data_IF_773883909110
#
_entry.id   IF_773883909110
#
_cell.length_a   1.000
_cell.length_b   1.000
_cell.length_c   1.000
_cell.angle_alpha   90.00
_cell.angle_beta   90.00
_cell.angle_gamma   90.00
#
_symmetry.space_group_name_H-M   'P 1'
#
loop_
_entity.id
_entity.type
_entity.pdbx_description
1 polymer ?
#
# COMPACT_ATOMS: atom_id res chain seq x y z
N UNK A 1 -23.91 14.40 44.89
CA UNK A 1 -23.75 13.29 45.99
C UNK A 1 -24.59 12.36 46.19
N UNK A 2 -25.29 12.23 44.87
CA UNK A 2 -26.23 10.73 44.85
C UNK A 2 -26.06 10.55 43.57
N UNK A 3 -24.87 10.97 42.43
CA UNK A 3 -24.99 10.09 41.66
C UNK A 3 -23.85 8.62 41.59
N UNK A 4 -22.70 9.17 43.18
CA UNK A 4 -21.30 8.13 43.13
C UNK A 4 -22.44 7.00 43.86
N UNK A 5 -23.16 7.40 44.43
CA UNK A 5 -23.90 6.30 45.58
C UNK A 5 -24.83 5.04 44.47
N UNK A 6 -25.43 5.69 43.41
CA UNK A 6 -26.71 4.96 42.52
C UNK A 6 -25.31 4.25 41.79
N UNK A 7 -24.48 4.70 41.34
CA UNK A 7 -23.43 3.63 40.36
C UNK A 7 -22.56 2.69 41.30
N UNK A 8 -23.01 2.64 42.82
CA UNK A 8 -22.27 1.90 43.61
C UNK A 8 -23.08 0.70 43.32
N UNK A 9 -24.91 1.08 43.84
CA UNK A 9 -25.51 -0.03 43.61
C UNK A 9 -25.74 -1.28 42.54
N UNK A 10 -25.50 -0.70 41.18
CA UNK A 10 -26.01 -1.55 40.34
C UNK A 10 -24.39 -1.33 39.74
N UNK A 11 -23.51 -3.01 40.30
CA UNK A 11 -22.48 -2.64 39.20
C UNK A 11 -23.01 -3.51 37.75
N UNK A 12 -23.18 -2.40 36.90
CA UNK A 12 -23.07 -3.20 35.07
C UNK A 12 -22.67 -4.23 35.21
N UNK A 13 -23.69 -5.34 34.58
CA UNK A 13 -23.57 -7.09 34.25
C UNK A 13 -22.56 -6.96 33.13
N UNK A 14 -20.91 -7.51 33.50
CA UNK A 14 -20.52 -7.69 32.28
C UNK A 14 -21.14 -8.99 31.37
N UNK A 15 -20.94 -8.30 30.38
CA UNK A 15 -21.68 -9.66 29.18
C UNK A 15 -21.41 -8.74 28.03
N UNK A 16 -21.21 -9.51 26.99
CA UNK A 16 -20.99 -9.11 25.22
C UNK A 16 -21.57 -7.88 25.01
N UNK A 17 -22.81 -7.40 25.79
CA UNK A 17 -23.43 -6.35 25.03
C UNK A 17 -23.23 -5.43 25.66
N UNK A 18 -23.09 -5.42 26.95
CA UNK A 18 -22.24 -4.32 27.91
C UNK A 18 -20.87 -4.07 27.14
N UNK A 19 -19.97 -4.87 26.54
CA UNK A 19 -18.35 -4.50 26.44
C UNK A 19 -19.30 -3.62 24.64
N UNK A 20 -20.08 -4.65 23.98
CA UNK A 20 -20.28 -3.31 23.03
C UNK A 20 -20.45 -2.19 22.90
N UNK A 21 -20.84 -1.95 23.89
CA UNK A 21 -21.64 -0.24 24.11
C UNK A 21 -20.42 0.80 24.70
N UNK A 22 -19.14 0.02 25.23
CA UNK A 22 -18.24 0.61 25.44
C UNK A 22 -17.27 0.37 24.86
N UNK A 23 -17.64 -0.19 23.04
CA UNK A 23 -16.26 -0.27 22.67
C UNK A 23 -14.55 1.00 22.20
N UNK A 24 -15.59 2.05 22.60
CA UNK A 24 -15.02 3.15 22.62
C UNK A 24 -14.85 3.56 23.55
N UNK A 25 -14.41 2.87 25.02
CA UNK A 25 -14.18 3.64 26.10
C UNK A 25 -13.03 2.67 27.28
N UNK A 26 -12.12 3.13 26.41
CA UNK A 26 -10.51 2.59 26.86
C UNK A 26 -10.40 2.63 28.68
N UNK A 27 -10.80 3.24 28.97
CA UNK A 27 -10.74 3.73 30.67
C UNK A 27 -11.87 2.57 30.91
N UNK A 28 -13.11 2.09 30.75
CA UNK A 28 -14.09 1.37 31.45
C UNK A 28 -13.13 0.18 30.90
N UNK A 29 -12.71 -0.04 29.28
CA UNK A 29 -12.28 -1.69 29.13
C UNK A 29 -10.88 -2.12 30.14
N UNK A 30 -10.52 -1.22 30.66
CA UNK A 30 -8.73 -1.05 31.46
C UNK A 30 -9.45 -1.44 32.73
N UNK A 31 -10.80 -0.60 33.47
CA UNK A 31 -10.94 -1.26 34.59
C UNK A 31 -12.11 -2.70 34.70
N UNK A 32 -12.49 -2.89 33.44
CA UNK A 32 -13.07 -4.07 33.73
C UNK A 32 -12.39 -5.65 33.20
N UNK A 33 -11.13 -5.26 32.46
CA UNK A 33 -10.47 -6.46 31.94
C UNK A 33 -10.39 -7.68 31.98
N UNK A 34 -10.48 -7.95 34.05
CA UNK A 34 -10.47 -9.51 34.19
C UNK A 34 -11.67 -10.30 34.25
N UNK A 35 -12.59 -9.11 34.28
CA UNK A 35 -14.40 -9.74 34.07
C UNK A 35 -14.90 -9.90 33.27
N UNK A 36 -14.03 -8.93 32.45
CA UNK A 36 -14.57 -8.62 30.86
C UNK A 36 -13.86 -10.32 30.37
N UNK A 37 -12.37 -10.75 30.73
CA UNK A 37 -11.93 -12.62 30.11
C UNK A 37 -11.95 -13.39 30.83
N UNK A 38 -12.99 -13.33 32.07
CA UNK A 38 -13.13 -14.33 32.94
C UNK A 38 -14.95 -14.66 32.27
N UNK A 39 -15.75 -13.43 32.01
CA UNK A 39 -16.96 -13.55 30.89
C UNK A 39 -16.66 -14.17 29.83
N UNK A 40 -15.72 -13.87 28.79
CA UNK A 40 -15.87 -14.30 27.68
C UNK A 40 -15.35 -16.17 27.88
N UNK A 41 -14.06 -16.23 28.71
CA UNK A 41 -13.91 -17.83 28.66
C UNK A 41 -14.97 -18.49 28.84
N UNK A 42 -16.12 -18.23 29.74
CA UNK A 42 -17.25 -18.92 29.90
C UNK A 42 -18.12 -18.94 28.57
N UNK A 43 -18.20 -17.85 27.72
CA UNK A 43 -19.62 -18.03 26.68
C UNK A 43 -19.08 -17.75 25.26
N UNK A 44 -17.55 -17.61 25.16
CA UNK A 44 -17.11 -16.99 23.79
C UNK A 44 -15.77 -16.72 23.86
N UNK A 45 -14.66 -17.04 22.90
CA UNK A 45 -13.17 -16.42 22.46
C UNK A 45 -13.01 -15.09 22.81
N UNK A 46 -12.90 -14.65 23.99
CA UNK A 46 -12.48 -13.49 23.79
C UNK A 46 -11.57 -12.70 22.61
N UNK A 47 -10.74 -13.25 22.26
CA UNK A 47 -9.57 -12.79 21.28
C UNK A 47 -10.33 -12.47 19.82
N UNK A 48 -11.71 -13.82 19.71
CA UNK A 48 -12.37 -12.91 18.47
C UNK A 48 -13.31 -12.55 18.43
N UNK A 49 -13.57 -11.98 19.61
CA UNK A 49 -14.34 -10.59 19.86
C UNK A 49 -13.97 -9.27 20.05
N UNK A 50 -12.10 -9.17 20.43
CA UNK A 50 -11.54 -8.54 20.43
C UNK A 50 -11.22 -8.00 18.55
N UNK A 51 -10.72 -9.09 18.09
CA UNK A 51 -10.55 -8.97 16.92
C UNK A 51 -11.55 -8.15 15.61
N UNK A 52 -12.78 -8.96 15.92
CA UNK A 52 -13.98 -8.50 15.29
C UNK A 52 -14.76 -7.46 15.27
N UNK A 53 -14.63 -6.62 16.83
CA UNK A 53 -14.99 -5.34 16.88
C UNK A 53 -14.23 -4.13 17.39
N UNK A 54 -12.96 -4.64 18.10
CA UNK A 54 -12.04 -3.58 18.44
C UNK A 54 -10.58 -3.21 17.14
N UNK A 55 -10.80 -4.60 16.37
CA UNK A 55 -9.02 -3.99 15.58
C UNK A 55 -9.70 -4.19 14.14
N UNK A 56 -11.22 -3.81 14.38
CA UNK A 56 -11.62 -3.55 12.78
C UNK A 56 -11.24 -1.96 12.70
N UNK A 57 -11.33 -1.41 13.13
CA UNK A 57 -11.28 0.43 13.57
C UNK A 57 -10.57 0.55 15.16
N UNK A 58 -9.12 0.24 14.39
CA UNK A 58 -8.50 0.70 15.98
C UNK A 58 -7.88 2.44 16.58
N UNK A 59 -8.17 2.22 17.80
CA UNK A 59 -7.55 3.87 18.65
C UNK A 59 -6.43 3.36 19.53
N UNK A 60 -5.61 4.28 19.17
CA UNK A 60 -4.40 4.44 20.02
C UNK A 60 -4.67 4.09 21.34
N UNK A 61 -5.37 4.32 21.75
CA UNK A 61 -5.83 4.53 23.19
C UNK A 61 -6.44 3.34 23.78
N UNK A 62 -7.42 2.55 22.90
CA UNK A 62 -7.76 1.18 23.28
C UNK A 62 -6.39 -0.05 22.96
N UNK A 63 -5.38 0.24 21.66
CA UNK A 63 -4.13 -0.65 22.07
C UNK A 63 -3.21 -0.30 23.15
N UNK A 64 -3.63 0.77 23.68
CA UNK A 64 -2.32 0.71 24.93
C UNK A 64 -3.00 0.03 25.71
N UNK A 65 -4.29 -0.07 26.15
CA UNK A 65 -5.27 -0.94 27.19
C UNK A 65 -4.97 -2.22 26.65
N UNK A 66 -5.29 -2.32 25.61
CA UNK A 66 -4.43 -4.14 25.02
C UNK A 66 -3.72 -4.43 25.28
N UNK A 67 -2.40 -3.93 24.79
CA UNK A 67 -1.33 -3.65 25.06
C UNK A 67 -0.55 -3.96 26.56
N UNK A 68 -1.28 -3.46 27.51
CA UNK A 68 -1.09 -2.84 29.05
C UNK A 68 -1.20 -4.12 29.69
N UNK A 69 -2.72 -5.01 29.15
CA UNK A 69 -2.87 -6.12 29.20
C UNK A 69 -2.08 -7.42 28.55
N UNK A 70 -1.40 -7.13 28.18
CA UNK A 70 -0.34 -8.44 27.05
C UNK A 70 -1.17 -9.23 26.57
N UNK A 71 -2.45 -8.58 25.89
CA UNK A 71 -3.28 -9.08 24.17
C UNK A 71 -2.30 -8.99 23.40
N UNK A 72 -2.17 -10.75 23.10
CA UNK A 72 -1.32 -10.55 21.69
C UNK A 72 -2.05 -10.13 20.44
N UNK A 73 -1.30 -9.29 19.99
CA UNK A 73 -1.37 -8.76 18.76
C UNK A 73 -1.00 -9.55 17.59
N UNK A 74 -0.41 -10.63 17.53
CA UNK A 74 0.10 -11.70 16.51
C UNK A 74 -0.73 -12.13 16.12
N UNK A 75 -1.11 -12.84 14.46
CA UNK A 75 -2.15 -13.75 14.04
C UNK A 75 -3.73 -12.57 14.09
N UNK A 76 -3.31 -10.99 14.17
CA UNK A 76 -4.49 -10.54 13.89
C UNK A 76 -4.36 -9.77 12.62
N UNK A 77 -5.82 -8.80 12.43
CA UNK A 77 -5.99 -8.10 11.26
C UNK A 77 -5.44 -7.02 11.27
N UNK A 78 -4.87 -6.38 12.15
CA UNK A 78 -3.55 -5.09 12.76
C UNK A 78 -2.70 -5.78 12.56
N UNK A 79 -1.88 -6.68 12.91
CA UNK A 79 -0.31 -7.11 12.01
C UNK A 79 -0.78 -7.51 10.64
N UNK A 80 -1.60 -8.05 9.69
CA UNK A 80 -1.64 -8.38 8.75
C UNK A 80 -1.62 -7.50 7.39
N UNK A 81 -2.31 -5.93 8.05
CA UNK A 81 -2.44 -5.10 7.21
C UNK A 81 -1.95 -3.98 7.62
N UNK A 82 -0.94 -4.00 8.36
CA UNK A 82 -0.63 -2.29 9.14
C UNK A 82 0.23 -2.20 7.79
N UNK A 83 0.62 -2.01 6.76
CA UNK A 83 1.19 -1.37 6.01
C UNK A 83 0.04 -0.79 4.93
N UNK A 84 -1.14 -0.53 4.99
CA UNK A 84 -2.23 -0.79 3.88
C UNK A 84 -3.63 -0.56 4.42
N UNK A 85 -4.03 -0.90 5.18
CA UNK A 85 -5.23 -0.45 5.82
C UNK A 85 -5.96 0.54 7.63
N UNK A 86 -4.50 0.77 7.82
CA UNK A 86 -4.56 1.89 9.38
C UNK A 86 -4.60 3.07 8.80
N UNK A 87 -4.83 3.66 9.86
CA UNK A 87 -4.35 5.20 9.73
C UNK A 87 -2.77 5.54 10.43
N UNK A 88 -2.48 6.88 10.11
CA UNK A 88 -1.16 6.81 10.53
C UNK A 88 -1.09 6.73 12.04
N UNK A 89 -1.18 7.41 12.80
CA UNK A 89 -1.55 7.23 14.63
C UNK A 89 -1.33 5.63 14.89
N UNK A 90 -2.13 4.55 13.96
CA UNK A 90 -2.43 3.44 14.80
C UNK A 90 -0.61 2.31 14.21
N UNK A 91 -0.11 3.21 12.85
CA UNK A 91 0.73 2.64 12.08
C UNK A 91 2.14 2.94 13.13
N UNK A 92 2.42 4.14 13.52
CA UNK A 92 3.61 4.49 14.38
C UNK A 92 3.14 3.67 15.61
N UNK A 93 2.31 3.97 16.36
CA UNK A 93 2.00 2.71 17.52
C UNK A 93 2.54 1.51 17.11
N UNK A 94 2.31 1.30 16.12
CA UNK A 94 2.87 -0.81 15.76
C UNK A 94 4.34 -0.70 15.69
N UNK A 95 4.80 0.44 15.05
CA UNK A 95 6.41 0.34 14.79
C UNK A 95 6.70 0.37 16.42
N UNK A 96 6.55 1.46 16.96
CA UNK A 96 6.89 1.99 18.72
C UNK A 96 7.01 0.74 19.29
N UNK A 97 6.23 0.28 19.18
CA UNK A 97 5.94 -1.28 19.81
C UNK A 97 6.14 -2.68 19.68
N UNK A 98 6.61 -2.15 18.23
CA UNK A 98 7.33 -3.57 17.45
C UNK A 98 6.57 -4.78 17.59
N UNK A 99 5.20 -4.33 17.45
CA UNK A 99 4.60 -5.35 16.85
C UNK A 99 3.71 -5.95 15.24
N UNK A 100 5.23 -6.32 14.59
CA UNK A 100 5.14 -6.81 13.63
C UNK A 100 5.91 -8.25 13.50
N UNK A 101 5.67 -9.01 12.29
CA UNK A 101 6.67 -10.69 12.24
C UNK A 101 7.53 -10.37 12.25
N UNK A 102 8.50 -10.94 12.53
CA UNK A 102 9.81 -11.19 12.21
C UNK A 102 10.46 -11.43 10.63
N UNK A 103 9.30 -11.70 9.98
CA UNK A 103 9.38 -11.95 8.80
C UNK A 103 9.08 -10.94 7.96
N UNK A 104 8.68 -10.05 8.78
CA UNK A 104 8.26 -8.74 7.99
C UNK A 104 10.02 -8.06 7.76
N UNK A 105 10.08 -7.88 9.17
CA UNK A 105 11.71 -7.32 8.65
C UNK A 105 12.61 -7.74 8.16
N UNK A 106 12.39 -9.11 7.51
CA UNK A 106 13.08 -10.08 6.63
C UNK A 106 12.95 -9.57 5.08
N UNK A 107 11.44 -9.17 5.02
CA UNK A 107 10.97 -8.57 3.54
C UNK A 107 11.34 -7.40 2.96
N UNK A 108 12.37 -7.73 1.98
CA UNK A 108 13.15 -7.08 1.39
C UNK A 108 11.75 -6.25 0.70
N UNK A 109 10.09 -6.69 0.44
CA UNK A 109 8.87 -6.01 -0.15
C UNK A 109 8.13 -4.81 0.61
N UNK A 110 8.60 -4.56 1.92
CA UNK A 110 8.11 -3.77 2.77
C UNK A 110 8.12 -2.55 1.85
N UNK A 111 9.15 -1.86 1.63
CA UNK A 111 9.12 -0.36 1.26
C UNK A 111 8.32 -0.64 -0.21
N UNK A 112 8.13 -1.05 -0.98
CA UNK A 112 6.71 -1.14 -1.61
C UNK A 112 5.53 -1.50 -1.18
N UNK A 113 5.20 -2.04 -0.17
CA UNK A 113 3.78 -2.64 0.53
C UNK A 113 3.63 -0.98 1.21
N UNK A 114 4.42 -0.22 2.02
CA UNK A 114 4.38 1.29 2.52
C UNK A 114 3.86 1.99 1.28
N UNK A 115 4.69 2.28 0.38
CA UNK A 115 4.47 3.13 -1.08
C UNK A 115 3.74 2.88 -1.98
N UNK A 116 2.99 1.52 -1.80
CA UNK A 116 2.22 1.05 -2.82
C UNK A 116 0.83 2.14 -3.41
N UNK A 117 0.47 2.54 -2.56
CA UNK A 117 -0.59 4.00 -2.27
C UNK A 117 -0.43 4.67 -3.25
N UNK A 118 1.14 5.28 -3.13
CA UNK A 118 1.65 6.56 -3.31
C UNK A 118 1.38 7.81 -3.77
N UNK A 119 0.99 7.98 -2.23
CA UNK A 119 0.24 8.68 -1.73
C UNK A 119 0.77 9.87 -0.31
N UNK A 120 0.58 10.96 -0.05
CA UNK A 120 0.91 11.33 1.19
C UNK A 120 0.86 10.79 2.29
N UNK A 121 0.01 9.82 2.95
CA UNK A 121 -0.11 8.90 3.88
C UNK A 121 0.77 8.06 3.74
N UNK A 122 1.33 7.65 2.58
CA UNK A 122 2.33 6.15 2.57
C UNK A 122 3.75 6.51 2.56
N UNK A 123 3.57 8.00 1.75
CA UNK A 123 4.98 8.87 2.14
C UNK A 123 5.33 9.23 4.11
N UNK A 124 4.21 9.79 4.52
CA UNK A 124 4.73 9.54 5.69
C UNK A 124 4.65 8.27 6.51
N UNK A 125 4.19 7.18 6.72
CA UNK A 125 4.60 6.02 6.93
C UNK A 125 5.31 5.32 6.47
N UNK A 126 6.07 5.52 5.40
CA UNK A 126 7.58 5.00 4.85
C UNK A 126 8.52 6.15 5.88
N UNK A 127 8.73 7.31 5.34
CA UNK A 127 9.41 8.11 6.49
C UNK A 127 9.29 7.79 7.66
N UNK A 128 8.60 7.72 8.99
CA UNK A 128 8.40 7.24 9.61
C UNK A 128 9.32 5.87 10.28
N UNK A 129 8.63 4.86 9.41
CA UNK A 129 9.06 3.71 9.77
C UNK A 129 11.03 3.81 9.36
N UNK A 130 11.04 4.79 8.58
CA UNK A 130 12.78 4.77 8.15
C UNK A 130 13.44 5.36 9.34
N UNK A 131 13.06 6.62 9.67
CA UNK A 131 13.80 7.64 11.08
C UNK A 131 12.94 6.26 12.37
N UNK A 132 12.44 5.39 12.59
CA UNK A 132 12.27 4.52 13.66
C UNK A 132 13.49 3.41 13.57
N UNK A 133 14.13 3.00 12.11
CA UNK A 133 15.26 2.87 12.38
C UNK A 133 14.85 1.14 11.73
N UNK A 134 13.39 1.21 10.95
CA UNK A 134 13.32 0.24 9.82
C UNK A 134 14.06 -0.76 8.91
N UNK A 135 14.50 -1.81 9.08
CA UNK A 135 15.60 -1.96 7.98
C UNK A 135 15.24 -2.33 6.41
N UNK A 136 14.99 -1.40 5.87
CA UNK A 136 14.59 -1.34 4.72
C UNK A 136 15.68 -1.23 3.88
N UNK A 137 15.10 -2.53 2.11
CA UNK A 137 15.64 -2.67 1.62
C UNK A 137 15.49 -1.71 0.40
N UNK A 138 16.36 -0.62 0.04
CA UNK A 138 15.65 0.35 -1.60
C UNK A 138 16.09 -0.44 -2.66
N UNK A 139 16.15 -1.93 -2.49
CA UNK A 139 17.00 -2.88 -3.74
C UNK A 139 15.74 -2.33 -4.36
N UNK A 140 14.40 -2.39 -4.59
CA UNK A 140 13.02 -2.32 -5.27
C UNK A 140 12.61 -0.74 -5.14
N UNK A 141 12.19 -0.54 -6.98
CA UNK A 141 11.81 -0.05 -7.21
C UNK A 141 10.82 0.93 -6.67
N UNK A 142 10.76 2.04 -6.25
CA UNK A 142 9.73 3.26 -5.99
C UNK A 142 8.03 3.22 -6.72
N UNK A 143 7.33 2.95 -6.89
CA UNK A 143 6.44 2.99 -7.80
C UNK A 143 5.74 4.68 -7.61
N UNK A 144 5.92 5.39 -8.47
CA UNK A 144 4.97 6.44 -8.75
C UNK A 144 3.78 6.62 -9.50
N UNK A 145 2.94 7.32 -8.45
CA UNK A 145 1.60 7.67 -8.66
C UNK A 145 1.19 9.03 -8.43
N UNK A 146 1.68 10.06 -7.90
CA UNK A 146 1.75 11.17 -8.05
C UNK A 146 3.20 11.97 -8.12
N UNK A 147 3.40 12.89 -8.55
CA UNK A 147 4.85 13.90 -9.08
C UNK A 147 4.78 14.21 -7.69
N UNK A 148 4.12 14.97 -7.03
CA UNK A 148 4.37 16.01 -5.72
C UNK A 148 5.01 15.22 -4.89
N UNK A 149 4.45 13.73 -4.53
CA UNK A 149 4.81 13.04 -3.50
C UNK A 149 5.97 12.40 -4.05
N UNK A 150 6.47 11.99 -5.32
CA UNK A 150 7.77 11.57 -5.78
C UNK A 150 8.93 12.50 -5.48
N UNK A 151 8.55 13.77 -5.79
CA UNK A 151 9.51 14.76 -5.44
C UNK A 151 9.94 14.82 -4.18
N UNK A 152 9.07 14.92 -3.15
CA UNK A 152 9.35 14.60 -1.27
C UNK A 152 9.70 13.69 -1.45
N UNK A 153 9.73 12.50 -1.69
CA UNK A 153 10.73 10.68 -1.52
C UNK A 153 11.91 11.07 -2.28
N UNK A 154 12.11 11.83 -3.71
CA UNK A 154 13.23 11.82 -3.77
C UNK A 154 14.38 13.26 -3.20
N UNK A 155 13.17 14.22 -2.75
CA UNK A 155 14.44 15.12 -1.80
C UNK A 155 14.48 14.59 -0.56
N UNK A 156 13.76 13.74 -0.05
CA UNK A 156 14.58 13.02 1.07
C UNK A 156 15.14 11.98 1.57
N UNK A 157 15.46 11.07 0.55
CA UNK A 157 16.59 10.27 0.01
C UNK A 157 17.67 10.99 -0.22
N UNK A 158 17.78 11.75 -1.06
CA UNK A 158 18.97 12.71 -2.01
C UNK A 158 19.88 13.26 -0.36
N UNK A 159 18.73 14.13 0.61
CA UNK A 159 19.37 14.87 1.58
C UNK A 159 20.10 13.56 2.38
N UNK A 160 19.90 12.53 2.43
CA UNK A 160 20.26 11.47 3.07
C UNK A 160 21.50 10.10 2.59
N UNK A 161 22.14 10.94 1.32
CA UNK A 161 22.43 10.20 0.14
C UNK A 161 21.96 8.61 0.36
N UNK A 162 20.64 8.51 0.09
CA UNK A 162 20.59 6.94 -0.04
C UNK A 162 19.62 6.60 -1.76
N UNK A 163 20.57 6.31 -2.76
CA UNK A 163 19.84 5.74 -3.91
C UNK A 163 19.00 4.91 -3.61
N UNK A 164 17.97 5.06 -4.56
CA UNK A 164 16.86 4.71 -5.00
C UNK A 164 16.46 4.26 -6.59
N UNK A 165 15.62 3.40 -7.21
CA UNK A 165 15.56 3.46 -8.33
C UNK A 165 13.93 3.64 -7.66
N UNK A 166 13.38 4.34 -9.53
CA UNK A 166 12.06 4.99 -9.47
C UNK A 166 11.19 4.36 -10.96
N UNK A 167 10.02 3.67 -10.34
CA UNK A 167 8.86 3.16 -11.71
C UNK A 167 7.60 3.92 -11.61
N UNK A 168 7.02 3.43 -12.87
CA UNK A 168 6.05 3.82 -12.88
C UNK A 168 5.10 2.83 -12.42
N UNK A 169 3.78 3.47 -12.22
CA UNK A 169 3.07 2.21 -11.80
C UNK A 169 1.88 1.74 -13.12
N UNK A 170 1.46 0.42 -12.50
CA UNK A 170 0.69 -0.13 -14.49
C UNK A 170 -0.30 0.55 -15.01
N UNK A 171 -1.05 1.15 -14.29
CA UNK A 171 -2.27 2.36 -14.38
C UNK A 171 -2.09 3.65 -14.68
N UNK A 172 -0.89 3.64 -15.63
CA UNK A 172 -1.41 5.01 -16.38
C UNK A 172 -2.35 5.56 -17.37
N UNK A 173 -3.47 6.52 -16.93
CA UNK A 173 -4.87 6.42 -17.74
C UNK A 173 -5.35 7.95 -18.00
N UNK A 174 -3.32 8.93 -18.09
CA UNK A 174 -3.87 10.35 -18.24
C UNK A 174 -2.55 10.92 -18.91
N UNK A 175 -2.56 11.39 -19.64
CA UNK A 175 -1.66 12.36 -20.69
C UNK A 175 -1.21 12.90 -19.80
N UNK A 176 -1.41 13.58 -18.75
CA UNK A 176 -1.00 14.85 -18.13
C UNK A 176 -0.12 14.23 -16.97
N UNK A 177 -0.34 13.39 -16.34
CA UNK A 177 0.68 12.93 -15.47
C UNK A 177 1.95 11.52 -16.22
N UNK A 178 1.55 11.29 -17.37
CA UNK A 178 2.83 10.69 -18.26
C UNK A 178 3.97 11.58 -18.71
N UNK A 179 3.35 12.88 -19.30
CA UNK A 179 4.03 13.75 -19.24
C UNK A 179 5.55 14.74 -18.02
N UNK A 180 4.24 14.79 -17.21
CA UNK A 180 4.62 15.22 -15.67
C UNK A 180 5.98 14.08 -15.30
N UNK A 181 5.23 12.85 -15.58
CA UNK A 181 6.32 11.67 -15.17
C UNK A 181 7.71 12.23 -15.76
N UNK A 182 7.59 11.92 -17.09
CA UNK A 182 8.75 11.83 -18.36
C UNK A 182 9.60 13.03 -17.72
N UNK A 183 9.20 14.00 -17.71
CA UNK A 183 9.85 15.99 -17.29
C UNK A 183 11.03 15.33 -15.85
N UNK A 184 9.85 15.25 -15.14
CA UNK A 184 10.62 14.56 -13.76
C UNK A 184 11.29 13.54 -13.33
N UNK A 185 11.49 12.75 -14.95
CA UNK A 185 12.85 11.84 -14.12
C UNK A 185 13.71 12.39 -15.23
N UNK A 186 13.83 13.39 -16.35
CA UNK A 186 14.58 13.64 -16.80
C UNK A 186 15.49 14.66 -16.25
N UNK A 187 14.71 15.64 -15.40
CA UNK A 187 14.97 16.88 -14.32
C UNK A 187 16.28 16.50 -13.12
N UNK A 188 15.90 14.73 -12.72
CA UNK A 188 16.87 14.18 -12.07
C UNK A 188 17.88 13.31 -12.26
N UNK A 189 17.79 13.42 -13.60
CA UNK A 189 18.90 12.21 -14.08
C UNK A 189 18.40 10.81 -14.08
N UNK A 190 17.33 10.55 -13.56
CA UNK A 190 16.69 9.27 -13.45
C UNK A 190 16.86 8.15 -14.59
N UNK A 191 17.63 7.32 -14.70
CA UNK A 191 17.21 5.85 -15.65
C UNK A 191 15.88 5.38 -15.47
N UNK A 192 15.55 5.12 -16.40
CA UNK A 192 14.07 4.64 -16.51
C UNK A 192 13.95 3.78 -17.68
N UNK A 193 14.03 2.75 -17.24
CA UNK A 193 13.47 1.47 -18.42
C UNK A 193 12.18 0.77 -18.37
N UNK A 194 11.34 1.10 -17.41
CA UNK A 194 9.98 0.53 -17.29
C UNK A 194 9.54 0.86 -18.33
N UNK A 195 9.22 2.38 -18.66
CA UNK A 195 8.76 3.14 -19.57
C UNK A 195 8.59 2.39 -21.19
N UNK A 196 9.55 1.45 -21.35
CA UNK A 196 9.49 0.66 -22.46
C UNK A 196 8.75 -0.55 -22.47
N UNK A 197 8.63 -0.99 -21.15
CA UNK A 197 7.82 -1.97 -20.78
C UNK A 197 5.94 -2.00 -20.70
N UNK A 198 5.88 -0.18 -20.29
CA UNK A 198 4.43 0.28 -20.31
C UNK A 198 3.70 0.50 -21.44
N UNK A 199 4.48 0.41 -22.58
CA UNK A 199 4.13 0.90 -24.00
C UNK A 199 2.94 0.30 -24.09
N UNK A 200 2.38 -0.64 -24.09
CA UNK A 200 1.24 -1.69 -24.23
C UNK A 200 0.03 -0.88 -23.71
N UNK A 201 0.71 -0.48 -22.65
CA UNK A 201 -0.53 -0.26 -22.01
C UNK A 201 -0.85 1.53 -21.66
N UNK A 202 -0.22 2.26 -22.15
CA UNK A 202 0.11 3.99 -22.52
C UNK A 202 -0.62 3.53 -24.35
N UNK A 203 -0.44 2.60 -24.73
CA UNK A 203 -0.98 2.71 -26.43
C UNK A 203 -2.46 2.15 -25.80
N UNK A 204 -2.65 1.48 -25.02
CA UNK A 204 -4.67 1.08 -24.23
C UNK A 204 -5.48 2.05 -23.85
N UNK A 205 -4.42 2.73 -22.77
CA UNK A 205 -5.27 3.60 -21.75
C UNK A 205 -5.43 5.26 -22.60
N UNK A 206 -3.82 5.39 -22.73
CA UNK A 206 -3.98 7.21 -23.49
C UNK A 206 -3.88 7.03 -25.03
N UNK A 207 -3.36 6.10 -25.71
CA UNK A 207 -3.76 6.12 -27.28
C UNK A 207 -2.72 6.33 -27.72
N UNK A 208 -2.61 7.29 -29.18
CA UNK A 208 -1.94 7.94 -29.94
C UNK A 208 -0.75 8.93 -29.18
N UNK A 209 -1.50 10.07 -29.05
CA UNK A 209 -0.57 10.93 -27.96
C UNK A 209 -0.15 10.12 -26.49
N UNK A 210 -0.25 9.21 -26.41
CA UNK A 210 0.76 8.65 -25.03
C UNK A 210 2.14 7.97 -25.78
N UNK A 211 2.06 7.37 -27.38
CA UNK A 211 2.42 6.98 -28.44
C UNK A 211 3.72 7.50 -28.58
N UNK A 212 3.02 9.11 -29.47
CA UNK A 212 3.87 10.13 -29.66
C UNK A 212 4.72 10.89 -28.57
N UNK A 213 4.39 11.44 -27.47
CA UNK A 213 5.17 11.34 -26.08
C UNK A 213 6.37 10.44 -26.09
N UNK A 214 5.85 8.91 -26.26
CA UNK A 214 7.00 8.23 -25.61
C UNK A 214 7.82 7.97 -27.07
N UNK A 215 7.88 8.43 -28.46
CA UNK A 215 8.62 8.37 -29.21
C UNK A 215 9.26 9.72 -29.36
N UNK A 216 8.79 10.40 -29.20
CA UNK A 216 9.73 11.99 -28.89
C UNK A 216 10.85 11.87 -27.89
N UNK A 217 10.49 10.91 -26.68
CA UNK A 217 11.26 11.13 -25.55
C UNK A 217 12.42 9.78 -25.90
N UNK A 218 12.44 9.03 -26.86
CA UNK A 218 13.18 8.04 -27.11
C UNK A 218 12.67 6.87 -26.43
N UNK A 219 11.73 6.45 -25.78
CA UNK A 219 11.54 5.66 -25.06
C UNK A 219 10.58 3.84 -25.77
N UNK A 220 10.42 4.56 -27.53
CA UNK A 220 10.06 3.70 -28.41
C UNK A 220 10.82 3.76 -29.50
N UNK A 221 11.39 3.09 -30.04
CA UNK A 221 11.93 3.76 -31.46
C UNK A 221 11.01 2.62 -33.00
N UNK A 222 11.23 3.49 -34.21
CA UNK A 222 11.06 2.87 -35.45
C UNK A 222 11.51 0.81 -35.35
N UNK A 223 10.42 0.68 -36.17
CA UNK A 223 10.62 -0.92 -36.24
C UNK A 223 10.54 -1.62 -34.73
N UNK A 224 10.28 -1.52 -33.66
CA UNK A 224 9.90 -2.19 -32.57
C UNK A 224 8.57 -3.17 -33.05
N UNK A 225 8.55 -4.12 -32.64
CA UNK A 225 7.41 -4.89 -32.96
C UNK A 225 6.36 -4.82 -31.65
N UNK A 226 5.30 -4.75 -32.18
CA UNK A 226 3.56 -4.85 -31.53
C UNK A 226 2.74 -5.63 -32.11
N UNK A 227 1.63 -6.20 -30.74
CA UNK A 227 0.84 -7.53 -30.86
C UNK A 227 -0.20 -6.52 -31.44
N UNK A 228 -0.32 -6.16 -32.48
CA UNK A 228 -1.12 -4.82 -33.35
C UNK A 228 -2.96 -5.20 -32.58
N UNK A 229 -3.05 -6.64 -32.95
CA UNK A 229 -4.47 -7.14 -32.33
C UNK A 229 -4.72 -6.33 -31.25
N UNK A 230 -4.24 -6.24 -30.09
CA UNK A 230 -4.46 -5.61 -28.78
C UNK A 230 -4.67 -4.11 -28.71
N UNK A 231 -4.83 -3.45 -30.03
CA UNK A 231 -5.00 -2.24 -29.57
C UNK A 231 -6.42 -1.44 -30.43
N UNK A 232 -7.02 -0.45 -30.51
CA UNK A 232 -7.57 0.49 -31.06
C UNK A 232 -7.14 0.56 -32.72
N UNK A 233 -8.05 0.65 -33.77
CA UNK A 233 -7.73 0.59 -35.04
C UNK A 233 -6.93 2.05 -35.23
N UNK A 234 -7.55 2.80 -34.60
CA UNK A 234 -6.66 4.32 -34.73
C UNK A 234 -5.20 4.58 -34.02
N UNK A 235 -4.83 3.52 -33.40
CA UNK A 235 -3.71 2.81 -32.84
C UNK A 235 -2.62 2.36 -33.62
N UNK A 236 -3.67 1.08 -34.28
CA UNK A 236 -2.87 0.07 -35.43
C UNK A 236 -2.53 1.20 -36.33
N UNK A 237 -3.53 1.88 -36.94
CA UNK A 237 -3.45 2.87 -38.04
C UNK A 237 -1.91 3.59 -37.73
N UNK A 238 -1.60 4.03 -36.57
CA UNK A 238 -0.73 5.59 -35.89
C UNK A 238 0.61 4.79 -36.23
N UNK A 239 0.79 3.59 -35.50
CA UNK A 239 1.84 2.31 -35.74
C UNK A 239 2.60 1.70 -37.15
N UNK A 240 1.42 1.32 -37.96
CA UNK A 240 2.15 1.39 -39.29
C UNK A 240 2.52 2.49 -40.20
N UNK A 241 1.79 3.61 -39.60
CA UNK A 241 2.02 4.84 -40.60
C UNK A 241 3.64 5.32 -40.18
N UNK A 242 4.32 4.85 -38.55
CA UNK A 242 5.63 5.50 -38.13
C UNK A 242 6.45 3.87 -38.13
N UNK A 243 6.53 2.92 -39.09
CA UNK A 243 7.03 2.09 -39.66
C UNK A 243 7.61 1.08 -38.23
N UNK A 244 6.30 0.85 -37.19
CA UNK A 244 6.34 -0.48 -36.31
C UNK A 244 5.49 -1.11 -37.21
N UNK A 245 6.42 -2.66 -36.55
CA UNK A 245 5.89 -3.86 -36.90
C UNK A 245 4.97 -4.86 -36.06
N UNK A 246 4.38 -5.38 -36.66
CA UNK A 246 3.43 -6.60 -36.02
C UNK A 246 4.64 -7.31 -36.08
N UNK A 247 3.79 -8.02 -34.68
CA UNK A 247 4.77 -9.84 -34.07
C UNK A 247 4.21 -10.01 -34.30
N UNK A 248 3.99 -10.96 -35.25
CA UNK A 248 3.61 -12.04 -36.15
C UNK A 248 4.42 -13.59 -35.21
N UNK A 249 2.98 -14.19 -34.44
CA UNK A 249 3.37 -15.36 -34.03
C UNK A 249 3.19 -16.64 -35.20
N UNK A 250 3.92 -17.07 -35.50
CA UNK A 250 3.53 -18.41 -36.36
C UNK A 250 2.82 -19.22 -35.28
N UNK A 251 1.78 -19.66 -35.65
CA UNK A 251 1.57 -20.34 -34.92
C UNK A 251 1.87 -21.86 -35.82
N UNK A 252 2.99 -22.49 -35.36
CA UNK A 252 3.79 -23.69 -36.12
C UNK A 252 1.84 -24.47 -35.79
N UNK A 253 1.55 -24.85 -36.63
CA UNK A 253 0.49 -25.86 -36.50
C UNK A 253 0.87 -27.35 -37.00
N UNK A 254 1.75 -28.00 -35.80
CA UNK A 254 2.18 -29.20 -35.84
C UNK A 254 1.18 -30.17 -36.55
N UNK A 255 0.62 -29.90 -37.99
CA UNK A 255 -0.21 -31.18 -38.55
C UNK A 255 1.13 -32.09 -38.47
N UNK A 256 1.37 -32.68 -37.45
CA UNK A 256 1.16 -34.47 -37.51
C UNK A 256 0.47 -34.94 -37.86
N UNK A 257 1.32 -35.67 -39.23
CA UNK A 257 0.39 -36.89 -40.07
C UNK A 257 0.93 -37.71 -39.16
N UNK A 258 -0.31 -38.60 -38.70
CA UNK A 258 -0.66 -39.75 -38.21
C UNK A 258 0.01 -41.12 -39.27
#
# INVERSE_FOLDING_TARGET
MFSDLYKSMFKERINEFTALDHLHDPEWFDINWDTLVIYFIKEKDFRSFIKYNLLRNPEVKMLDVLFKHKFSFLDTRLVNLWTKDINLEVFKWIIDNKIFLEEDLKNKQICNRLLNQGNQISFDKFKYAFESGFPFFVEYSITISDIEVAEQIWQYLNSRNIQAKYTLGLNIRDLTFLKNYIEWIKSHGIEEFSLFLMVDSVAKNIGVSGLELLLENGYIRKGQLFELKKFSQEVVNWLLCHDFQEFYQEVVYHTGKI
#
